data_IF_703706074558
#
_entry.id   IF_703706074558
#
_cell.length_a   1.000
_cell.length_b   1.000
_cell.length_c   1.000
_cell.angle_alpha   90.00
_cell.angle_beta   90.00
_cell.angle_gamma   90.00
#
_symmetry.space_group_name_H-M   'P 1'
#
loop_
_entity.id
_entity.type
_entity.pdbx_description
1 polymer ?
#
# COMPACT_ATOMS: atom_id res chain seq x y z
N UNK A 1 -33.28 -28.49 30.74
CA UNK A 1 -34.50 -27.31 30.54
C UNK A 1 -33.84 -26.29 29.32
N UNK A 2 -34.85 -26.40 28.44
CA UNK A 2 -34.29 -25.38 27.11
C UNK A 2 -33.81 -23.90 27.89
N UNK A 3 -32.47 -23.61 27.71
CA UNK A 3 -31.73 -23.16 28.04
C UNK A 3 -32.67 -21.33 26.94
N UNK A 4 -33.42 -20.97 28.05
CA UNK A 4 -34.13 -19.76 26.71
C UNK A 4 -33.29 -18.83 25.68
N UNK A 5 -33.20 -18.43 24.93
CA UNK A 5 -32.87 -17.64 23.92
C UNK A 5 -31.97 -16.17 24.42
N UNK A 6 -30.64 -15.96 24.36
CA UNK A 6 -30.81 -14.66 25.06
C UNK A 6 -31.30 -13.91 23.93
N UNK A 7 -31.40 -12.39 24.61
CA UNK A 7 -32.63 -11.41 24.05
C UNK A 7 -31.66 -10.49 22.42
N UNK A 8 -30.52 -10.57 22.76
CA UNK A 8 -29.69 -9.99 21.58
C UNK A 8 -29.82 -11.22 20.59
N UNK A 9 -29.95 -12.11 21.06
CA UNK A 9 -30.13 -13.56 19.31
C UNK A 9 -31.41 -13.25 18.81
N UNK A 10 -32.89 -12.67 19.32
CA UNK A 10 -33.71 -12.70 18.92
C UNK A 10 -34.01 -11.44 18.38
N UNK A 11 -32.96 -10.55 18.66
CA UNK A 11 -32.86 -9.15 18.01
C UNK A 11 -31.71 -8.78 16.74
N UNK A 12 -31.20 -10.20 16.87
CA UNK A 12 -30.18 -10.48 15.42
C UNK A 12 -30.54 -10.07 14.24
N UNK A 13 -32.31 -10.83 13.73
CA UNK A 13 -32.59 -10.42 12.47
C UNK A 13 -33.53 -9.42 12.14
N UNK A 14 -33.74 -8.66 13.00
CA UNK A 14 -34.54 -7.24 13.17
C UNK A 14 -33.54 -6.38 12.84
N UNK A 15 -31.98 -6.45 13.34
CA UNK A 15 -31.25 -5.94 13.32
C UNK A 15 -30.09 -5.41 12.09
N UNK A 16 -30.29 -7.30 11.43
CA UNK A 16 -29.54 -7.38 10.38
C UNK A 16 -30.79 -6.92 8.95
N UNK A 17 -31.73 -6.83 9.14
CA UNK A 17 -32.76 -6.10 8.34
C UNK A 17 -32.90 -4.38 8.59
N UNK A 18 -32.52 -4.05 9.85
CA UNK A 18 -32.66 -2.47 9.74
C UNK A 18 -30.79 -1.87 8.93
N UNK A 19 -30.44 -2.82 9.04
CA UNK A 19 -28.97 -2.77 8.05
C UNK A 19 -29.07 -2.15 6.47
N UNK A 20 -29.95 -3.45 5.82
CA UNK A 20 -30.71 -3.76 4.57
C UNK A 20 -31.62 -2.38 4.29
N UNK A 21 -32.47 -1.49 5.02
CA UNK A 21 -33.31 -0.71 5.08
C UNK A 21 -32.55 0.67 5.12
N UNK A 22 -31.28 1.04 5.47
CA UNK A 22 -30.89 1.80 5.85
C UNK A 22 -30.61 3.19 4.54
N UNK A 23 -31.55 4.15 5.45
CA UNK A 23 -30.91 5.14 4.07
C UNK A 23 -30.02 6.37 4.56
N UNK A 24 -29.36 6.48 5.72
CA UNK A 24 -28.31 7.36 6.53
C UNK A 24 -27.94 6.56 7.61
N UNK A 25 -26.57 7.26 8.13
CA UNK A 25 -25.72 6.71 9.00
C UNK A 25 -26.44 6.46 10.22
N UNK A 26 -27.17 7.50 10.57
CA UNK A 26 -28.19 7.60 12.24
C UNK A 26 -28.92 6.73 12.13
N UNK A 27 -29.38 5.79 11.29
CA UNK A 27 -29.89 4.38 11.55
C UNK A 27 -29.41 3.27 11.77
N UNK A 28 -27.60 3.06 11.00
CA UNK A 28 -27.13 2.46 11.87
C UNK A 28 -26.87 2.82 12.87
N UNK A 29 -26.27 3.75 13.14
CA UNK A 29 -26.22 4.02 14.26
C UNK A 29 -27.06 3.81 15.73
N UNK A 30 -28.25 3.83 15.84
CA UNK A 30 -29.62 3.50 15.97
C UNK A 30 -29.46 2.09 15.99
N UNK A 31 -29.55 1.52 14.89
CA UNK A 31 -29.80 -0.04 15.12
C UNK A 31 -28.50 -0.74 15.69
N UNK A 32 -27.22 -0.21 15.79
CA UNK A 32 -26.30 -0.73 16.62
C UNK A 32 -26.15 -0.44 17.95
N UNK A 33 -26.79 0.69 18.61
CA UNK A 33 -27.05 1.23 19.76
C UNK A 33 -28.36 0.07 20.38
N UNK A 34 -29.35 -0.41 19.42
CA UNK A 34 -30.17 -0.90 20.07
C UNK A 34 -29.74 -2.62 20.16
N UNK A 35 -28.53 -2.76 19.61
CA UNK A 35 -28.57 -4.53 19.20
C UNK A 35 -27.07 -4.48 20.77
N UNK A 36 -26.43 -3.85 20.87
CA UNK A 36 -25.92 -3.16 21.66
C UNK A 36 -26.14 -3.73 22.99
N UNK A 37 -27.25 -2.70 23.34
CA UNK A 37 -28.34 -2.61 24.50
C UNK A 37 -28.36 -3.86 24.92
N UNK A 38 -29.47 -4.76 24.04
CA UNK A 38 -29.65 -5.94 24.03
C UNK A 38 -28.20 -7.25 24.80
N UNK A 39 -26.73 -7.16 24.27
CA UNK A 39 -26.00 -7.57 24.78
C UNK A 39 -25.58 -7.28 25.92
N UNK A 40 -25.74 -5.85 26.40
CA UNK A 40 -25.50 -5.46 27.82
C UNK A 40 -26.27 -5.84 28.64
N UNK A 41 -28.31 -5.98 28.24
CA UNK A 41 -28.72 -6.30 29.33
C UNK A 41 -29.43 -8.40 29.40
N UNK A 42 -28.29 -8.80 28.40
CA UNK A 42 -27.85 -9.76 28.64
C UNK A 42 -26.86 -10.11 29.83
N UNK A 43 -25.74 -9.22 29.90
CA UNK A 43 -24.45 -9.53 30.69
C UNK A 43 -24.35 -8.17 31.18
N UNK A 44 -25.10 -8.09 32.20
CA UNK A 44 -25.02 -6.53 32.80
C UNK A 44 -23.97 -6.39 33.56
N UNK A 45 -23.30 -7.37 34.28
CA UNK A 45 -22.29 -7.44 35.63
C UNK A 45 -21.15 -7.95 34.93
N UNK A 46 -21.14 -8.60 33.81
CA UNK A 46 -19.96 -9.42 32.98
C UNK A 46 -19.44 -8.72 31.76
N UNK A 47 -18.92 -7.49 31.60
CA UNK A 47 -18.26 -6.72 30.59
C UNK A 47 -17.31 -7.62 29.56
N UNK A 48 -16.50 -8.56 30.01
CA UNK A 48 -16.08 -10.05 29.23
C UNK A 48 -16.71 -10.52 28.49
N UNK A 49 -17.79 -11.01 29.41
CA UNK A 49 -18.76 -12.26 28.65
C UNK A 49 -19.48 -11.36 27.33
N UNK A 50 -19.93 -10.08 26.94
CA UNK A 50 -20.28 -9.41 26.44
C UNK A 50 -19.83 -9.64 24.93
N UNK A 51 -18.02 -10.00 24.56
CA UNK A 51 -17.14 -10.24 23.75
C UNK A 51 -17.71 -10.88 22.68
N UNK A 52 -18.04 -12.08 23.12
CA UNK A 52 -18.52 -13.23 22.66
C UNK A 52 -19.61 -13.14 21.59
N UNK A 53 -20.87 -12.29 22.32
CA UNK A 53 -21.98 -12.30 21.76
C UNK A 53 -21.91 -11.04 19.98
N UNK A 54 -20.78 -10.14 20.95
CA UNK A 54 -20.49 -9.23 20.03
C UNK A 54 -19.80 -9.97 18.61
N UNK A 55 -18.83 -10.86 18.95
CA UNK A 55 -17.76 -11.66 17.83
C UNK A 55 -18.91 -12.27 16.89
N UNK A 56 -20.22 -12.71 17.61
CA UNK A 56 -21.24 -13.40 16.90
C UNK A 56 -21.91 -12.89 15.68
N UNK A 57 -22.52 -11.57 16.59
CA UNK A 57 -22.83 -10.08 15.34
C UNK A 57 -22.23 -9.84 14.62
N UNK A 58 -20.89 -9.62 14.51
CA UNK A 58 -19.98 -9.64 13.68
C UNK A 58 -19.63 -10.49 12.32
N UNK A 59 -19.87 -11.84 12.69
CA UNK A 59 -19.97 -12.97 11.80
C UNK A 59 -21.41 -12.73 11.20
N UNK A 60 -22.26 -12.82 11.84
CA UNK A 60 -23.58 -12.58 10.97
C UNK A 60 -23.27 -11.98 10.03
N UNK A 61 -23.23 -10.45 10.47
CA UNK A 61 -23.08 -9.45 9.28
C UNK A 61 -22.19 -9.99 8.19
N UNK A 62 -20.82 -10.07 8.43
CA UNK A 62 -19.83 -10.84 7.23
C UNK A 62 -20.92 -12.54 7.02
N UNK A 63 -21.64 -13.40 7.36
CA UNK A 63 -22.14 -14.18 6.03
C UNK A 63 -23.04 -13.72 5.36
N UNK A 64 -23.81 -12.41 5.75
CA UNK A 64 -25.29 -11.40 5.05
C UNK A 64 -24.13 -11.15 4.16
N UNK A 65 -23.40 -10.67 4.45
CA UNK A 65 -22.60 -9.49 3.28
C UNK A 65 -21.60 -10.21 2.30
N UNK A 66 -21.41 -11.33 2.11
CA UNK A 66 -20.08 -12.03 1.29
C UNK A 66 -19.32 -10.87 0.87
N UNK A 67 -17.55 -11.24 0.76
CA UNK A 67 -17.13 -9.98 0.15
C UNK A 67 -17.39 -10.29 -1.12
N UNK A 68 -17.39 -9.29 -2.60
CA UNK A 68 -17.62 -9.30 -3.51
C UNK A 68 -16.33 -10.43 -4.16
N UNK A 69 -16.53 -11.25 -5.01
CA UNK A 69 -15.88 -12.49 -6.22
C UNK A 69 -13.84 -11.04 -6.00
N UNK A 70 -13.36 -11.58 -5.64
CA UNK A 70 -11.70 -11.35 -5.59
C UNK A 70 -10.95 -10.20 -4.34
N UNK A 71 -12.11 -10.35 -3.68
CA UNK A 71 -11.22 -9.33 -2.51
C UNK A 71 -11.53 -10.27 -0.84
N UNK A 72 -10.51 -10.35 -0.09
CA UNK A 72 -10.39 -11.37 0.68
C UNK A 72 -11.15 -10.57 2.03
N UNK A 73 -11.64 -11.18 2.92
CA UNK A 73 -13.06 -11.13 3.77
C UNK A 73 -12.49 -10.42 5.16
N UNK A 74 -10.76 -10.20 5.11
CA UNK A 74 -9.84 -9.33 5.94
C UNK A 74 -9.24 -7.88 5.15
N UNK A 75 -10.18 -7.56 3.95
CA UNK A 75 -9.52 -6.91 3.37
C UNK A 75 -10.25 -5.74 3.56
N UNK A 76 -9.12 -4.69 4.78
CA UNK A 76 -9.72 -3.72 5.48
C UNK A 76 -10.00 -2.61 4.06
N UNK A 77 -11.22 -2.00 3.89
CA UNK A 77 -11.43 -1.28 2.52
C UNK A 77 -10.95 0.16 2.49
N UNK A 78 -10.06 0.97 1.77
CA UNK A 78 -9.74 2.06 1.43
C UNK A 78 -10.64 3.35 2.06
N UNK A 79 -9.63 4.02 2.55
CA UNK A 79 -10.46 5.52 2.48
C UNK A 79 -10.73 5.91 1.34
N UNK A 80 -12.39 6.61 1.63
CA UNK A 80 -13.46 7.01 2.52
C UNK A 80 -14.13 6.00 2.68
N UNK A 81 -14.21 4.94 4.06
CA UNK A 81 -14.14 3.50 4.01
C UNK A 81 -16.15 3.32 4.77
N UNK A 82 -16.72 3.63 3.51
CA UNK A 82 -18.06 3.25 3.69
C UNK A 82 -18.56 3.55 1.95
N UNK A 83 -17.65 3.98 1.19
CA UNK A 83 -17.46 3.66 -0.16
C UNK A 83 -16.84 2.50 -0.81
N UNK A 84 -17.16 1.68 -2.08
CA UNK A 84 -15.80 0.96 -2.55
C UNK A 84 -15.92 1.00 -3.81
N UNK A 85 -14.65 1.26 -3.98
CA UNK A 85 -13.93 1.54 -5.18
C UNK A 85 -14.30 0.65 -6.57
N UNK A 86 -15.39 0.27 -6.06
CA UNK A 86 -15.85 -1.14 -7.31
C UNK A 86 -16.44 -0.24 -8.71
N UNK A 87 -16.24 0.11 -9.61
CA UNK A 87 -16.57 0.94 -10.78
C UNK A 87 -17.24 2.20 -10.46
N UNK A 88 -17.86 2.58 -11.56
CA UNK A 88 -17.98 4.45 -11.35
C UNK A 88 -19.58 4.86 -10.59
N UNK A 89 -19.37 5.05 -9.66
CA UNK A 89 -20.11 5.77 -8.62
C UNK A 89 -19.71 4.69 -7.39
N UNK A 90 -19.57 5.51 -6.18
CA UNK A 90 -19.14 5.33 -4.70
C UNK A 90 -20.36 5.03 -4.06
N UNK A 91 -20.64 3.49 -3.88
CA UNK A 91 -21.90 3.07 -3.69
C UNK A 91 -21.65 2.77 -1.89
N UNK A 92 -22.66 3.21 -1.64
CA UNK A 92 -22.11 3.18 0.09
C UNK A 92 -23.23 1.67 0.63
N UNK A 93 -22.32 1.29 1.97
CA UNK A 93 -21.86 -0.03 2.40
C UNK A 93 -22.51 0.17 3.70
N UNK A 94 -24.02 0.15 3.96
CA UNK A 94 -24.18 0.09 5.45
C UNK A 94 -23.69 -1.00 6.59
N UNK A 95 -23.16 -1.86 6.07
CA UNK A 95 -22.43 -3.44 6.85
C UNK A 95 -21.15 -2.80 7.19
N UNK A 96 -19.84 -2.24 6.76
CA UNK A 96 -18.94 -1.58 7.04
C UNK A 96 -18.95 -0.85 8.39
N UNK A 97 -19.97 0.22 8.16
CA UNK A 97 -19.96 1.23 9.34
C UNK A 97 -20.70 0.55 10.61
N UNK A 98 -21.57 -0.67 10.44
CA UNK A 98 -22.02 -1.65 11.60
C UNK A 98 -21.07 -2.14 12.35
N UNK A 99 -20.00 -2.75 11.37
CA UNK A 99 -19.29 -3.74 12.03
C UNK A 99 -17.72 -2.56 12.59
N UNK A 100 -17.87 -1.42 12.23
CA UNK A 100 -16.59 -0.47 12.52
C UNK A 100 -17.76 -0.04 13.90
N UNK A 101 -18.72 0.55 14.11
CA UNK A 101 -19.57 0.71 15.21
C UNK A 101 -19.57 -0.08 16.32
N UNK A 102 -19.89 -1.54 15.76
CA UNK A 102 -19.61 -2.65 17.01
C UNK A 102 -18.13 -2.98 17.18
N UNK A 103 -17.08 -2.13 16.57
CA UNK A 103 -15.91 -2.63 17.21
C UNK A 103 -15.31 -1.53 18.20
N UNK A 104 -15.61 -0.43 17.91
CA UNK A 104 -15.22 0.98 18.42
C UNK A 104 -14.98 0.97 19.98
N UNK A 105 -15.85 -0.19 20.77
CA UNK A 105 -16.27 -0.07 21.99
C UNK A 105 -15.16 -1.11 22.88
N UNK A 106 -15.17 -2.29 22.00
CA UNK A 106 -14.97 -3.64 22.53
C UNK A 106 -13.58 -3.71 22.26
N UNK A 107 -13.00 -3.13 21.78
CA UNK A 107 -11.24 -3.59 21.31
C UNK A 107 -10.78 -2.53 22.12
N UNK A 108 -11.20 -1.73 23.24
CA UNK A 108 -10.31 -1.23 24.10
C UNK A 108 -9.89 -2.21 25.11
N UNK A 109 -8.54 -2.06 24.66
CA UNK A 109 -7.77 -2.85 25.96
C UNK A 109 -8.19 -2.11 27.14
N UNK A 110 -8.78 -2.31 28.04
CA UNK A 110 -8.99 -1.31 29.35
C UNK A 110 -7.48 -1.39 30.49
N UNK A 111 -6.98 -0.31 30.38
CA UNK A 111 -5.73 -0.14 31.34
C UNK A 111 -6.94 0.44 32.63
N UNK A 112 -6.87 -0.15 33.85
CA UNK A 112 -7.00 -0.29 35.13
C UNK A 112 -7.10 -0.97 36.68
N UNK A 113 -5.95 -1.50 36.85
CA UNK A 113 -5.95 -1.73 38.52
C UNK A 113 -6.51 -2.59 38.95
N UNK A 114 -5.93 -3.66 39.76
CA UNK A 114 -4.99 -4.30 41.11
C UNK A 114 -5.94 -4.94 41.90
N UNK A 115 -5.46 -5.90 42.68
CA UNK A 115 -4.21 -7.05 42.81
C UNK A 115 -4.40 -8.40 42.39
N UNK A 116 -3.76 -9.47 42.17
CA UNK A 116 -2.97 -10.57 42.08
C UNK A 116 -1.72 -11.01 41.86
N UNK A 117 -1.05 -11.41 42.27
CA UNK A 117 0.51 -11.94 42.38
C UNK A 117 0.29 -13.11 41.20
N UNK A 118 0.20 -12.44 39.76
CA UNK A 118 0.12 -13.13 38.65
C UNK A 118 2.10 -12.71 38.03
N UNK A 119 2.99 -14.04 38.82
CA UNK A 119 4.03 -13.86 38.15
C UNK A 119 4.12 -13.53 36.76
N UNK A 120 3.78 -12.36 35.79
CA UNK A 120 4.50 -11.64 34.33
C UNK A 120 5.31 -12.67 34.17
N UNK A 121 5.54 -13.55 33.65
CA UNK A 121 6.90 -13.46 32.54
C UNK A 121 6.51 -12.18 31.36
N UNK A 122 7.02 -11.07 32.01
CA UNK A 122 7.99 -10.03 31.81
C UNK A 122 8.99 -11.07 30.15
N UNK A 123 8.04 -11.35 29.25
CA UNK A 123 8.40 -11.59 27.98
C UNK A 123 9.38 -10.49 27.43
N UNK A 124 10.32 -10.27 27.80
CA UNK A 124 11.42 -9.09 26.94
C UNK A 124 11.07 -9.70 25.42
N UNK A 125 10.95 -7.51 25.21
CA UNK A 125 10.49 -8.32 23.65
C UNK A 125 11.10 -8.39 22.56
N UNK A 126 12.71 -7.98 22.88
CA UNK A 126 13.90 -8.89 22.13
C UNK A 126 13.72 -10.30 22.47
N UNK A 127 13.80 -10.85 22.76
CA UNK A 127 13.45 -12.10 22.68
C UNK A 127 12.39 -12.59 21.64
N UNK A 128 11.07 -11.57 21.88
CA UNK A 128 9.96 -12.26 20.98
C UNK A 128 10.32 -11.78 19.57
N UNK A 129 10.71 -10.82 19.12
CA UNK A 129 10.97 -10.50 17.93
C UNK A 129 12.61 -11.37 17.32
N UNK A 130 12.83 -12.34 18.22
CA UNK A 130 13.97 -13.08 17.56
C UNK A 130 15.29 -13.03 17.73
N UNK A 131 15.04 -11.47 18.43
CA UNK A 131 16.68 -10.84 18.06
C UNK A 131 18.23 -12.04 19.87
N UNK A 132 18.79 -12.60 18.58
CA UNK A 132 19.51 -13.40 19.30
C UNK A 132 21.04 -12.80 19.23
N UNK A 133 22.38 -13.34 20.15
CA UNK A 133 23.68 -12.98 19.82
C UNK A 133 23.65 -11.27 19.36
N UNK A 134 24.77 -11.76 18.38
CA UNK A 134 25.39 -10.32 17.64
C UNK A 134 24.01 -9.27 17.86
N UNK A 135 23.13 -9.73 16.93
CA UNK A 135 22.18 -8.54 16.75
C UNK A 135 21.67 -7.92 18.17
N UNK A 136 21.55 -8.78 18.88
CA UNK A 136 20.37 -8.19 20.50
C UNK A 136 21.62 -7.65 20.87
N UNK A 137 23.10 -8.05 20.81
CA UNK A 137 24.18 -6.81 21.13
C UNK A 137 24.35 -5.63 20.91
N UNK A 138 23.93 -5.01 19.39
CA UNK A 138 23.87 -4.25 18.46
C UNK A 138 22.96 -3.42 19.20
N UNK A 139 21.36 -4.12 19.54
CA UNK A 139 20.63 -3.04 19.73
C UNK A 139 20.65 -2.63 20.93
N UNK A 140 20.81 -3.49 21.94
CA UNK A 140 21.27 -2.83 23.53
C UNK A 140 22.25 -1.81 23.48
N UNK A 141 23.53 -1.90 22.62
CA UNK A 141 24.01 -0.85 23.14
C UNK A 141 24.13 0.19 22.10
N UNK A 142 22.71 0.15 21.00
CA UNK A 142 22.40 1.64 20.58
C UNK A 142 21.03 2.18 20.93
N UNK A 143 20.92 1.09 21.83
CA UNK A 143 19.32 1.63 22.64
C UNK A 143 20.20 2.37 24.18
N UNK A 144 21.26 1.69 24.58
CA UNK A 144 21.59 2.34 25.83
C UNK A 144 20.39 2.13 27.37
N UNK A 145 20.80 3.85 27.50
CA UNK A 145 20.17 3.70 28.70
C UNK A 145 18.45 3.98 28.67
N UNK A 146 17.85 4.01 27.56
CA UNK A 146 16.68 4.32 26.55
C UNK A 146 15.75 3.66 27.14
N UNK A 147 14.80 3.52 27.77
CA UNK A 147 13.57 3.59 28.24
C UNK A 147 12.87 1.89 27.15
N UNK A 148 12.88 1.00 27.42
CA UNK A 148 12.77 0.09 25.91
C UNK A 148 11.46 0.15 25.07
N UNK A 149 10.31 1.19 26.29
CA UNK A 149 8.78 1.17 25.47
C UNK A 149 8.62 2.03 24.40
N UNK A 150 9.64 3.52 25.08
CA UNK A 150 9.85 4.45 24.08
C UNK A 150 10.63 4.77 23.12
N UNK A 151 12.49 4.15 23.50
CA UNK A 151 13.14 3.38 22.55
C UNK A 151 12.43 2.28 20.85
N UNK A 152 11.64 1.65 21.64
CA UNK A 152 10.87 0.81 20.24
C UNK A 152 9.87 1.34 19.79
N UNK A 153 8.96 2.62 20.23
CA UNK A 153 8.01 3.89 20.07
C UNK A 153 8.69 4.36 18.55
N UNK A 154 9.70 4.69 19.22
CA UNK A 154 10.80 5.55 18.32
C UNK A 154 11.12 5.01 16.96
N UNK A 155 12.05 3.94 17.29
CA UNK A 155 12.27 2.75 16.10
C UNK A 155 11.40 2.62 15.07
N UNK A 156 10.23 2.20 16.03
CA UNK A 156 8.95 1.77 15.01
C UNK A 156 8.23 3.31 14.15
N UNK A 157 8.08 4.73 14.36
CA UNK A 157 7.86 5.75 14.21
C UNK A 157 8.97 6.50 12.84
N UNK A 158 10.40 5.80 13.35
CA UNK A 158 11.40 5.59 12.34
C UNK A 158 11.45 5.25 10.91
N UNK A 159 11.29 4.28 11.06
CA UNK A 159 10.83 2.88 10.28
C UNK A 159 9.53 3.65 9.48
N UNK A 160 8.38 3.63 10.52
CA UNK A 160 7.26 4.06 9.58
C UNK A 160 7.32 5.33 7.93
N UNK A 161 8.08 6.27 9.14
CA UNK A 161 8.36 7.98 8.38
C UNK A 161 8.90 7.30 7.10
N UNK A 162 9.72 6.63 7.23
CA UNK A 162 10.95 6.13 6.24
C UNK A 162 10.40 5.38 4.82
N UNK A 163 9.52 4.68 5.56
CA UNK A 163 8.38 3.81 4.46
C UNK A 163 7.42 4.77 3.80
N UNK A 164 6.79 5.85 4.90
CA UNK A 164 6.17 6.60 4.09
C UNK A 164 6.69 7.54 2.81
N UNK A 165 7.85 7.99 3.28
CA UNK A 165 8.36 9.04 2.06
C UNK A 165 8.98 8.05 1.38
N UNK A 166 9.22 6.99 1.48
CA UNK A 166 9.62 6.34 -0.30
C UNK A 166 8.47 6.25 -0.87
N UNK A 167 7.06 5.72 -0.14
CA UNK A 167 5.74 5.51 -0.81
C UNK A 167 5.74 6.68 -1.47
N UNK A 168 5.55 8.03 -0.74
CA UNK A 168 5.17 9.39 -1.63
C UNK A 168 5.73 9.48 -2.64
N UNK A 169 7.57 9.38 -2.75
CA UNK A 169 8.36 9.20 -3.90
C UNK A 169 8.35 8.05 -5.11
N UNK A 170 7.36 7.04 -4.14
CA UNK A 170 7.14 5.92 -6.09
C UNK A 170 5.90 6.58 -6.17
N UNK A 171 4.56 7.19 -5.46
CA UNK A 171 3.49 7.80 -6.50
C UNK A 171 4.07 8.84 -6.46
N UNK A 172 5.09 9.75 -7.01
CA UNK A 172 4.94 11.36 -7.28
C UNK A 172 5.32 11.17 -8.63
N UNK A 173 4.53 11.71 -9.73
CA UNK A 173 4.41 11.70 -11.00
C UNK A 173 5.12 12.83 -11.39
N UNK A 174 6.56 12.34 -12.22
CA UNK A 174 6.93 12.83 -12.70
C UNK A 174 7.58 13.31 -14.27
N UNK A 175 6.26 13.27 -14.84
CA UNK A 175 5.83 13.55 -16.16
C UNK A 175 5.74 14.80 -16.81
N UNK A 176 5.57 15.64 -16.05
CA UNK A 176 5.86 16.79 -16.28
C UNK A 176 6.39 17.43 -15.89
N UNK A 177 7.87 16.95 -14.86
CA UNK A 177 9.06 17.35 -14.60
C UNK A 177 10.25 17.66 -15.76
N UNK A 178 10.89 18.38 -16.18
CA UNK A 178 12.21 18.94 -17.12
C UNK A 178 12.61 17.77 -17.29
N UNK A 179 13.39 17.23 -18.02
CA UNK A 179 14.12 15.65 -17.98
C UNK A 179 15.33 16.80 -17.60
N UNK A 180 16.27 17.72 -18.03
CA UNK A 180 16.98 18.49 -17.11
C UNK A 180 17.08 18.47 -15.87
N UNK A 181 16.09 18.52 -15.30
CA UNK A 181 15.70 18.58 -13.53
C UNK A 181 16.23 17.14 -13.53
N UNK A 182 15.06 16.05 -14.02
CA UNK A 182 15.09 14.92 -13.42
C UNK A 182 16.89 14.39 -13.39
N UNK A 183 17.50 14.98 -14.59
CA UNK A 183 18.91 14.11 -14.77
C UNK A 183 19.92 15.02 -13.72
N UNK A 184 19.46 16.65 -13.44
CA UNK A 184 20.52 17.08 -12.80
C UNK A 184 19.97 17.55 -11.31
N UNK A 185 18.94 17.63 -10.52
CA UNK A 185 18.34 18.31 -9.68
C UNK A 185 18.92 16.79 -8.81
N UNK A 186 19.22 17.10 -7.37
CA UNK A 186 19.44 16.35 -5.90
C UNK A 186 18.35 15.38 -5.51
N UNK A 187 17.03 16.17 -6.01
CA UNK A 187 15.52 15.36 -5.46
C UNK A 187 15.58 14.84 -6.04
N UNK A 188 15.81 14.71 -6.96
CA UNK A 188 15.55 13.59 -8.12
C UNK A 188 16.33 12.34 -8.36
N UNK A 189 17.57 12.67 -8.24
CA UNK A 189 18.82 11.45 -8.28
C UNK A 189 18.67 10.12 -7.21
N UNK A 190 17.65 10.31 -6.32
CA UNK A 190 17.39 8.90 -5.14
C UNK A 190 16.13 8.65 -5.67
N UNK A 191 15.30 9.57 -6.51
CA UNK A 191 13.94 9.14 -6.63
C UNK A 191 13.75 7.64 -7.38
N UNK A 192 13.03 6.50 -7.55
CA UNK A 192 13.16 5.65 -8.40
C UNK A 192 11.95 5.81 -9.46
N UNK A 193 11.40 6.72 -9.81
CA UNK A 193 10.09 6.79 -10.66
C UNK A 193 11.27 7.87 -11.22
N UNK A 194 12.31 9.07 -10.96
CA UNK A 194 12.96 9.18 -11.81
C UNK A 194 13.96 8.63 -13.05
N UNK A 195 14.48 7.33 -12.65
CA UNK A 195 14.97 6.50 -13.10
C UNK A 195 14.16 6.03 -14.49
N UNK A 196 12.89 5.86 -13.93
CA UNK A 196 11.91 4.95 -14.82
C UNK A 196 11.79 5.78 -16.09
N UNK A 197 10.92 7.44 -15.71
CA UNK A 197 10.39 8.51 -16.39
C UNK A 197 11.60 8.87 -17.44
N UNK A 198 12.84 8.46 -17.05
CA UNK A 198 14.36 9.57 -17.99
C UNK A 198 14.18 8.16 -18.92
N UNK A 199 14.27 7.13 -18.51
CA UNK A 199 14.28 5.43 -19.11
C UNK A 199 12.96 5.48 -20.50
N UNK A 200 11.76 6.36 -20.07
CA UNK A 200 10.90 6.23 -21.15
C UNK A 200 10.69 7.12 -21.84
N UNK A 201 11.38 8.19 -20.91
CA UNK A 201 11.58 9.48 -22.90
C UNK A 201 12.82 9.24 -23.35
N UNK A 202 13.63 8.38 -23.34
CA UNK A 202 15.26 8.55 -23.84
C UNK A 202 14.45 7.08 -24.98
N UNK A 203 13.55 6.17 -24.10
CA UNK A 203 12.89 5.40 -25.35
C UNK A 203 12.46 5.70 -26.38
N UNK A 204 11.50 7.18 -26.26
CA UNK A 204 10.67 7.74 -27.12
C UNK A 204 11.24 8.44 -27.95
N UNK A 205 12.50 9.11 -27.29
CA UNK A 205 13.20 9.81 -28.02
C UNK A 205 13.89 9.32 -29.15
N UNK A 206 14.52 7.90 -28.68
CA UNK A 206 14.77 7.18 -29.88
C UNK A 206 13.94 6.32 -30.71
N UNK A 207 12.73 6.37 -30.58
CA UNK A 207 11.58 5.93 -31.67
C UNK A 207 11.32 6.76 -32.59
N UNK A 208 11.23 7.82 -31.55
CA UNK A 208 10.96 8.97 -32.76
C UNK A 208 11.93 9.36 -33.39
N UNK A 209 13.49 8.92 -33.29
CA UNK A 209 14.64 9.31 -33.96
C UNK A 209 14.57 8.02 -34.90
N UNK A 210 14.56 7.22 -34.79
CA UNK A 210 14.31 6.22 -35.90
C UNK A 210 13.09 6.04 -36.96
N UNK A 211 11.97 6.86 -36.70
CA UNK A 211 10.44 7.72 -37.14
C UNK A 211 11.41 8.48 -38.53
N UNK A 212 12.30 9.64 -37.41
CA UNK A 212 12.76 10.32 -38.40
C UNK A 212 13.76 10.30 -39.32
N UNK A 213 14.73 9.30 -39.00
CA UNK A 213 15.98 8.92 -39.69
C UNK A 213 15.80 7.55 -40.03
N UNK A 214 15.21 6.83 -41.40
CA UNK A 214 14.92 5.47 -41.40
C UNK A 214 15.91 4.64 -41.99
N UNK A 215 16.69 5.55 -42.41
CA UNK A 215 18.44 4.89 -42.77
C UNK A 215 19.64 4.81 -41.66
N UNK A 216 18.89 5.17 -40.32
CA UNK A 216 20.06 5.57 -39.12
C UNK A 216 19.39 5.16 -38.10
N UNK A 217 18.48 3.84 -38.22
CA UNK A 217 18.03 2.94 -36.65
C UNK A 217 18.75 2.61 -35.95
N UNK A 218 18.50 2.94 -34.55
CA UNK A 218 19.21 2.55 -33.33
C UNK A 218 18.45 1.38 -33.10
N UNK A 219 19.03 0.29 -32.28
CA UNK A 219 18.41 -0.63 -31.72
C UNK A 219 18.20 -0.01 -30.29
N UNK A 220 17.53 0.01 -29.57
CA UNK A 220 16.74 0.14 -28.07
C UNK A 220 18.01 -0.99 -27.40
N UNK A 221 18.76 -0.53 -26.24
CA UNK A 221 19.39 -1.48 -25.21
C UNK A 221 19.89 -0.34 -24.10
N UNK A 222 20.02 -1.12 -22.87
CA UNK A 222 20.03 -0.50 -21.79
C UNK A 222 21.22 0.40 -21.66
N UNK A 223 22.66 0.38 -22.42
CA UNK A 223 23.59 0.98 -22.91
C UNK A 223 23.34 2.23 -23.57
N UNK A 224 22.55 2.59 -24.64
CA UNK A 224 21.88 3.76 -25.29
C UNK A 224 20.81 4.55 -24.39
N UNK A 225 20.52 3.84 -23.38
CA UNK A 225 19.07 4.43 -22.69
C UNK A 225 20.11 5.37 -21.25
N UNK A 226 21.45 4.46 -20.78
CA UNK A 226 22.17 4.56 -20.43
C UNK A 226 23.10 6.03 -20.74
N UNK A 227 23.75 6.20 -21.97
CA UNK A 227 23.99 7.08 -22.34
C UNK A 227 23.16 8.40 -22.41
N UNK A 228 21.80 8.36 -22.84
CA UNK A 228 21.24 9.56 -22.86
C UNK A 228 20.28 10.21 -21.85
N UNK A 229 20.75 8.95 -20.24
CA UNK A 229 20.13 9.37 -18.96
C UNK A 229 20.99 9.97 -17.63
N UNK A 230 22.47 9.55 -18.80
CA UNK A 230 23.28 9.38 -17.01
C UNK A 230 22.99 7.78 -16.14
N UNK A 231 21.75 7.27 -16.30
CA UNK A 231 21.48 6.32 -15.22
C UNK A 231 22.55 5.17 -15.80
N UNK A 232 22.50 4.21 -14.33
CA UNK A 232 23.47 2.90 -14.69
C UNK A 232 22.60 2.02 -15.20
N UNK A 233 23.32 1.15 -16.06
CA UNK A 233 22.52 0.10 -16.72
C UNK A 233 21.69 -0.77 -16.12
N UNK A 234 22.08 -1.08 -14.54
CA UNK A 234 21.59 -2.50 -13.88
C UNK A 234 20.33 -1.23 -13.52
N UNK A 235 20.23 -0.34 -13.19
CA UNK A 235 18.98 0.44 -12.67
C UNK A 235 17.76 0.49 -13.89
N UNK A 236 18.06 0.48 -14.76
CA UNK A 236 17.78 1.08 -16.30
C UNK A 236 17.11 -0.28 -16.53
N UNK A 237 17.73 -1.84 -16.46
CA UNK A 237 17.17 -3.34 -16.31
C UNK A 237 15.95 -3.33 -15.59
N UNK A 238 15.93 -3.04 -14.88
CA UNK A 238 14.48 -2.70 -13.31
C UNK A 238 13.76 -2.07 -14.26
N UNK A 239 13.49 -1.30 -14.52
CA UNK A 239 12.99 0.26 -14.94
C UNK A 239 11.90 0.18 -16.34
N UNK A 240 12.97 -0.37 -16.93
CA UNK A 240 12.54 -0.66 -18.53
C UNK A 240 11.27 -1.98 -19.19
N UNK A 241 10.91 -2.91 -18.25
CA UNK A 241 10.19 -3.86 -18.08
C UNK A 241 8.64 -3.04 -18.49
N UNK A 242 8.32 -4.07 -19.33
CA UNK A 242 6.95 -3.49 -19.87
C UNK A 242 6.97 -1.97 -20.94
N UNK A 243 8.17 -1.72 -21.03
CA UNK A 243 7.87 -0.89 -22.52
C UNK A 243 8.49 -1.61 -23.88
N UNK A 244 7.87 -2.40 -23.89
CA UNK A 244 7.73 -2.99 -25.48
C UNK A 244 9.08 -3.13 -26.13
N UNK A 245 10.22 -3.01 -25.50
CA UNK A 245 11.41 -2.59 -26.22
C UNK A 245 12.41 -3.48 -27.38
N UNK A 246 11.65 -4.85 -26.95
CA UNK A 246 11.91 -6.47 -27.42
C UNK A 246 10.98 -6.27 -28.70
N UNK A 247 9.83 -6.25 -28.31
CA UNK A 247 8.85 -6.10 -29.73
C UNK A 247 9.16 -4.96 -30.22
N UNK A 248 9.50 -3.85 -30.26
CA UNK A 248 9.74 -2.82 -31.34
C UNK A 248 10.92 -3.29 -32.21
N UNK A 249 12.59 -3.42 -31.33
CA UNK A 249 13.50 -4.11 -31.85
C UNK A 249 13.27 -5.07 -32.85
N UNK A 250 12.32 -6.06 -32.53
CA UNK A 250 12.13 -7.70 -33.32
C UNK A 250 11.23 -6.62 -34.79
N UNK A 251 10.51 -5.91 -34.31
CA UNK A 251 9.34 -5.25 -34.90
C UNK A 251 10.19 -4.35 -36.56
N UNK A 252 11.13 -3.70 -36.23
CA UNK A 252 12.02 -2.80 -37.23
C UNK A 252 13.46 -3.58 -37.51
N UNK A 253 13.24 -5.15 -37.19
CA UNK A 253 14.67 -5.57 -37.46
C UNK A 253 16.35 -5.35 -37.05
N UNK A 254 16.05 -4.83 -35.87
CA UNK A 254 17.04 -4.13 -35.15
C UNK A 254 17.80 -5.01 -33.95
N UNK A 255 19.11 -5.39 -33.88
CA UNK A 255 20.29 -5.89 -33.50
C UNK A 255 21.34 -4.95 -32.83
N UNK A 256 21.52 -5.26 -31.36
CA UNK A 256 22.96 -4.44 -31.18
C UNK A 256 23.63 -4.68 -31.65
N UNK A 257 24.27 -4.92 -32.47
CA UNK A 257 25.61 -4.98 -33.62
C UNK A 257 25.21 -4.29 -34.86
N UNK A 258 24.10 -3.63 -34.88
CA UNK A 258 23.85 -2.06 -35.79
C UNK A 258 23.62 -1.45 -35.22
N UNK A 259 24.01 -0.64 -34.02
CA UNK A 259 24.74 0.57 -33.40
C UNK A 259 26.21 0.65 -33.29
N UNK A 260 26.63 -0.05 -33.79
CA UNK A 260 28.21 0.30 -34.16
C UNK A 260 27.84 0.65 -35.42
N UNK A 261 27.44 0.49 -36.50
CA UNK A 261 27.75 1.36 -37.64
C UNK A 261 27.13 2.29 -37.95
N UNK A 262 25.84 2.51 -37.41
CA UNK A 262 25.18 3.54 -37.11
C UNK A 262 25.94 5.01 -36.12
N UNK A 263 27.20 4.25 -35.07
CA UNK A 263 27.73 5.47 -34.39
C UNK A 263 28.70 5.46 -35.46
N UNK A 264 29.34 5.36 -36.34
CA UNK A 264 29.99 5.26 -37.29
C UNK A 264 29.49 6.69 -38.47
N UNK A 265 28.45 5.94 -38.69
CA UNK A 265 27.81 7.20 -39.75
C UNK A 265 27.17 8.67 -39.09
N UNK A 266 26.54 8.48 -37.87
CA UNK A 266 26.02 9.61 -37.29
C UNK A 266 26.57 10.49 -36.00
N UNK A 267 27.51 9.25 -35.62
CA UNK A 267 28.28 9.98 -33.98
C UNK A 267 27.25 9.46 -33.02
N UNK A 268 27.43 9.84 -31.74
CA UNK A 268 26.62 9.02 -30.59
C UNK A 268 25.77 9.59 -30.96
N UNK A 269 24.88 8.33 -29.94
CA UNK A 269 23.46 8.52 -29.35
C UNK A 269 23.35 9.99 -28.81
N UNK A 270 24.05 10.42 -27.98
CA UNK A 270 23.94 11.65 -27.22
C UNK A 270 24.33 12.87 -28.22
N UNK A 271 24.81 13.28 -29.11
CA UNK A 271 25.10 14.18 -30.05
C UNK A 271 24.18 14.43 -30.76
N UNK A 272 23.08 12.92 -31.05
CA UNK A 272 22.23 12.79 -31.93
C UNK A 272 20.56 13.18 -31.45
N UNK A 273 20.55 12.64 -30.44
CA UNK A 273 19.05 12.10 -29.61
C UNK A 273 19.00 13.20 -28.51
N UNK A 274 18.03 13.92 -28.52
CA UNK A 274 18.31 14.84 -27.25
C UNK A 274 16.21 14.49 -26.56
N UNK A 275 17.04 14.33 -24.86
CA UNK A 275 16.10 13.87 -24.58
C UNK A 275 15.14 15.16 -23.58
N UNK A 276 15.51 16.17 -23.69
CA UNK A 276 14.64 17.47 -22.86
C UNK A 276 13.61 17.64 -23.25
N UNK A 277 13.73 17.78 -24.71
CA UNK A 277 12.35 18.23 -25.31
C UNK A 277 11.18 16.77 -25.31
N UNK A 278 11.65 16.12 -25.06
CA UNK A 278 10.19 14.53 -25.05
C UNK A 278 9.59 14.58 -23.41
N UNK A 279 8.32 14.80 -23.32
CA UNK A 279 7.80 15.20 -22.33
C UNK A 279 7.09 13.69 -21.97
N UNK A 280 6.72 13.30 -21.06
CA UNK A 280 6.21 12.01 -20.69
C UNK A 280 4.89 11.79 -21.13
N UNK A 281 4.10 12.21 -21.80
CA UNK A 281 3.00 12.70 -22.11
C UNK A 281 2.50 12.00 -24.00
N UNK A 282 1.63 11.01 -23.74
CA UNK A 282 1.47 10.48 -24.64
C UNK A 282 -0.19 10.28 -24.58
#
# INVERSE_FOLDING_TARGET
MPRKTPAWREKLPLFLEAIDCAENEDQIHQACAEIKQAVVECFPDTPNSRKTPMKEIRIAIREKYQPQKGKSPHEAAPFPWYFTNSEKGRIERWEHLAIKHLSAEWNKKSDTLTPAPSTETSIDIFTEVGLEGEELAVVKQARGDADINEWVKQALLQRAKAINALHERLNEDLSMVPSDELMNDKRYRTNPNASRELASRAVRAIKHWNYSQPEHKWCITNKLISELTGVTPKAIAKVVEGMGIEDYNAMQGLTPVVNRQIKAAVGTISEVVNIADMLGID
#
